data_IF_375374917626
#
_entry.id   IF_375374917626
#
_cell.length_a   1.000
_cell.length_b   1.000
_cell.length_c   1.000
_cell.angle_alpha   90.00
_cell.angle_beta   90.00
_cell.angle_gamma   90.00
#
_symmetry.space_group_name_H-M   'P 1'
#
loop_
_entity.id
_entity.type
_entity.pdbx_description
1 polymer ?
#
# COMPACT_ATOMS: atom_id res chain seq x y z
N UNK A 1 11.26 23.65 -12.93
CA UNK A 1 10.28 22.73 -12.79
C UNK A 1 9.92 22.73 -11.27
N UNK A 2 9.06 23.07 -10.94
CA UNK A 2 8.67 23.32 -9.54
C UNK A 2 7.53 22.02 -9.16
N UNK A 3 7.89 21.72 -8.00
CA UNK A 3 7.97 20.45 -7.77
C UNK A 3 6.57 20.82 -6.86
N UNK A 4 5.55 19.69 -7.31
CA UNK A 4 4.42 20.05 -6.62
C UNK A 4 4.26 19.19 -5.27
N UNK A 5 3.85 19.53 -4.16
CA UNK A 5 4.23 18.56 -2.77
C UNK A 5 3.12 17.95 -2.94
N UNK A 6 3.46 16.88 -2.64
CA UNK A 6 2.38 15.83 -2.59
C UNK A 6 1.13 15.85 -1.56
N UNK A 7 0.00 15.62 -2.09
CA UNK A 7 -1.05 15.78 -1.36
C UNK A 7 -0.86 14.76 0.25
N UNK A 8 -0.85 15.05 0.98
CA UNK A 8 -0.99 14.29 2.56
C UNK A 8 -2.42 13.59 2.61
N UNK A 9 -2.52 12.51 3.57
CA UNK A 9 -3.61 12.07 3.66
C UNK A 9 -4.52 12.73 4.55
N UNK A 10 -4.41 13.66 5.55
CA UNK A 10 -5.12 14.41 5.43
C UNK A 10 -6.34 15.19 4.90
N UNK A 11 -4.94 15.43 3.94
CA UNK A 11 -5.96 16.72 2.58
C UNK A 11 -6.78 15.94 2.15
N UNK A 12 -6.58 14.53 1.73
CA UNK A 12 -7.28 13.67 0.63
C UNK A 12 -8.34 13.68 1.70
N UNK A 13 -8.57 12.85 2.52
CA UNK A 13 -9.72 13.34 3.37
C UNK A 13 -10.42 14.04 3.60
N UNK A 14 -9.91 14.66 3.53
CA UNK A 14 -11.21 16.68 3.66
C UNK A 14 -11.32 16.53 2.30
N UNK A 15 -10.73 16.10 1.66
CA UNK A 15 -11.39 16.55 0.22
C UNK A 15 -12.10 15.60 -0.04
N UNK A 16 -12.20 14.41 0.62
CA UNK A 16 -13.30 13.60 0.35
C UNK A 16 -14.90 14.09 1.03
N UNK A 17 -14.25 14.13 2.36
CA UNK A 17 -15.48 15.18 3.06
C UNK A 17 -16.00 16.07 2.55
N UNK A 18 -15.62 16.82 1.80
CA UNK A 18 -15.89 18.39 1.20
C UNK A 18 -16.73 17.75 0.28
N UNK A 19 -16.59 17.08 -0.28
CA UNK A 19 -17.55 16.12 -1.51
C UNK A 19 -19.10 15.77 -1.10
N UNK A 20 -18.88 15.42 0.26
CA UNK A 20 -20.16 15.13 0.84
C UNK A 20 -20.65 16.37 1.15
N UNK A 21 -20.36 17.63 1.66
CA UNK A 21 -20.65 18.42 2.72
C UNK A 21 -20.40 18.81 3.72
N UNK A 22 -19.44 17.67 4.09
CA UNK A 22 -18.64 18.19 5.34
C UNK A 22 -17.71 18.65 5.55
N UNK A 23 -17.41 19.41 6.95
CA UNK A 23 -16.51 20.33 7.11
C UNK A 23 -15.13 19.76 7.06
N UNK A 24 -14.03 20.53 7.02
CA UNK A 24 -12.39 19.64 6.48
C UNK A 24 -12.39 19.31 8.32
N UNK A 25 -11.19 18.74 8.85
CA UNK A 25 -10.66 18.50 9.96
C UNK A 25 -9.28 18.76 9.99
N UNK A 26 -8.63 19.07 10.97
CA UNK A 26 -7.45 18.92 11.68
C UNK A 26 -7.08 17.95 11.67
N UNK A 27 -7.11 16.52 12.19
CA UNK A 27 -6.09 15.56 12.41
C UNK A 27 -7.98 14.39 12.54
N UNK A 28 -7.54 12.83 11.70
CA UNK A 28 -8.81 11.95 11.74
C UNK A 28 -8.61 10.98 12.70
N UNK A 29 -9.88 11.39 13.40
CA UNK A 29 -10.40 10.67 14.78
C UNK A 29 -11.18 9.35 14.80
N UNK A 30 -10.50 7.96 14.97
CA UNK A 30 -11.21 6.70 15.29
C UNK A 30 -12.36 6.68 15.89
N UNK A 31 -13.20 7.63 16.22
CA UNK A 31 -14.52 7.66 16.47
C UNK A 31 -15.32 8.14 15.72
N UNK A 32 -14.92 9.00 14.70
CA UNK A 32 -16.02 9.46 13.92
C UNK A 32 -15.47 8.45 12.69
N UNK A 33 -17.18 8.05 12.12
CA UNK A 33 -17.31 7.11 11.65
C UNK A 33 -17.25 7.50 9.85
N UNK A 34 -17.53 8.78 9.46
CA UNK A 34 -17.22 9.71 8.37
C UNK A 34 -15.89 9.18 7.94
N UNK A 35 -15.22 9.70 8.80
CA UNK A 35 -13.59 9.82 8.61
C UNK A 35 -13.29 8.40 8.45
N UNK A 36 -13.12 7.27 9.28
CA UNK A 36 -13.08 5.89 8.74
C UNK A 36 -13.51 5.40 7.69
N UNK A 37 -14.52 5.67 7.33
CA UNK A 37 -14.89 5.41 5.99
C UNK A 37 -14.23 5.69 4.50
N UNK A 38 -13.88 7.44 4.90
CA UNK A 38 -12.96 8.14 3.98
C UNK A 38 -12.05 7.95 3.77
N UNK A 39 -11.03 7.30 5.31
CA UNK A 39 -9.73 6.81 5.05
C UNK A 39 -9.48 5.17 4.24
N UNK A 40 -10.81 4.17 4.88
CA UNK A 40 -10.92 3.31 4.53
C UNK A 40 -10.93 2.75 2.51
N UNK A 41 -11.74 3.59 2.35
CA UNK A 41 -11.77 4.26 0.86
C UNK A 41 -10.76 4.36 0.20
N UNK A 42 -10.17 5.69 0.55
CA UNK A 42 -8.37 6.32 0.25
C UNK A 42 -7.38 5.23 0.10
N UNK A 43 -7.05 4.47 0.89
CA UNK A 43 -6.43 3.13 1.00
C UNK A 43 -6.92 1.73 0.10
N UNK A 44 -7.90 1.55 -0.25
CA UNK A 44 -8.75 0.88 -1.14
C UNK A 44 -8.13 1.26 -2.21
N UNK A 45 -8.21 2.48 -2.66
CA UNK A 45 -8.12 3.07 -4.34
C UNK A 45 -6.45 2.99 -3.98
N UNK A 46 -5.90 3.75 -3.23
CA UNK A 46 -3.93 3.64 -3.23
C UNK A 46 -3.66 2.19 -3.52
N UNK A 47 -4.07 1.23 -2.91
CA UNK A 47 -3.82 -0.42 -3.29
C UNK A 47 -4.13 -0.39 -4.43
N UNK A 48 -5.64 -0.60 -5.36
CA UNK A 48 -5.94 -1.10 -6.19
C UNK A 48 -4.96 -0.13 -7.50
N UNK A 49 -4.94 1.06 -7.76
CA UNK A 49 -3.98 2.07 -7.98
C UNK A 49 -2.29 1.30 -8.29
N UNK A 50 -1.81 1.08 -7.00
CA UNK A 50 -0.26 0.80 -6.81
C UNK A 50 -0.61 -0.81 -7.24
N UNK A 51 -0.89 -1.30 -7.61
CA UNK A 51 -0.91 -2.89 -7.98
C UNK A 51 -0.78 -2.68 -9.63
N UNK A 52 -1.49 -1.57 -10.09
CA UNK A 52 -0.89 -1.77 -11.61
C UNK A 52 0.09 -1.22 -12.36
N UNK A 53 1.56 -1.26 -11.26
CA UNK A 53 2.47 -1.80 -11.37
C UNK A 53 3.36 -0.56 -12.20
N UNK A 54 3.10 1.33 -12.07
CA UNK A 54 3.81 2.05 -12.52
C UNK A 54 5.34 1.72 -12.60
N UNK A 55 6.15 3.05 -13.11
CA UNK A 55 7.84 2.67 -12.86
C UNK A 55 7.91 3.39 -11.64
N UNK A 56 6.74 3.94 -11.29
CA UNK A 56 7.76 4.78 -9.78
C UNK A 56 7.88 4.14 -8.63
N UNK A 57 6.65 3.05 -8.73
CA UNK A 57 6.30 2.34 -7.46
C UNK A 57 6.41 0.32 -7.86
N UNK A 58 7.10 0.21 -8.49
CA UNK A 58 7.87 -1.33 -9.15
C UNK A 58 8.94 -0.63 -8.92
N UNK A 59 9.77 -1.80 -7.91
CA UNK A 59 11.15 -2.00 -8.16
C UNK A 59 12.22 -3.38 -8.77
N UNK A 60 12.55 -2.88 -9.90
CA UNK A 60 13.12 -3.63 -10.85
C UNK A 60 14.27 -4.12 -9.86
N UNK A 61 15.08 -5.26 -10.46
CA UNK A 61 16.80 -6.05 -10.02
C UNK A 61 16.42 -5.78 -8.42
N UNK A 62 15.50 -5.61 -8.10
CA UNK A 62 15.13 -5.86 -6.02
C UNK A 62 15.66 -7.11 -5.39
N UNK A 63 16.88 -7.18 -4.57
CA UNK A 63 17.47 -8.44 -4.80
C UNK A 63 16.76 -8.95 -3.05
N UNK A 64 16.64 -9.97 -3.43
CA UNK A 64 15.59 -10.67 -2.16
C UNK A 64 16.94 -12.06 -1.62
N UNK A 65 17.03 -12.02 -0.61
CA UNK A 65 18.13 -13.14 -0.68
C UNK A 65 17.49 -14.41 0.74
N UNK A 66 17.16 -15.92 0.22
CA UNK A 66 16.50 -16.32 1.07
C UNK A 66 16.82 -16.89 2.56
N UNK A 67 16.12 -17.00 3.18
CA UNK A 67 16.58 -17.73 4.53
C UNK A 67 17.25 -18.82 4.25
N UNK A 68 17.48 -19.74 5.75
CA UNK A 68 18.47 -20.81 5.95
C UNK A 68 17.37 -21.86 5.07
N UNK A 69 15.84 -22.03 5.53
CA UNK A 69 15.17 -22.57 5.17
C UNK A 69 14.19 -23.05 3.49
N UNK A 70 15.22 -21.77 2.98
CA UNK A 70 15.13 -21.46 1.39
C UNK A 70 13.74 -20.66 1.23
N UNK A 71 13.32 -19.71 2.13
CA UNK A 71 12.27 -19.06 2.01
C UNK A 71 12.51 -17.73 1.90
N UNK A 72 11.81 -16.40 1.48
CA UNK A 72 12.07 -15.45 0.50
C UNK A 72 10.91 -14.53 1.49
N UNK A 73 11.01 -13.52 2.40
CA UNK A 73 10.60 -12.93 2.73
C UNK A 73 10.09 -11.58 1.77
N UNK A 74 8.61 -11.64 1.93
CA UNK A 74 8.41 -10.19 1.09
C UNK A 74 7.99 -9.29 2.13
N UNK A 75 8.86 -7.89 1.05
CA UNK A 75 8.78 -6.74 1.79
C UNK A 75 7.52 -6.45 2.35
N UNK A 76 7.59 -5.98 3.64
CA UNK A 76 6.12 -4.87 4.29
C UNK A 76 5.47 -3.80 3.09
N UNK A 77 4.56 -4.25 2.85
CA UNK A 77 3.43 -2.95 1.92
C UNK A 77 4.12 -3.71 0.48
N UNK A 78 4.46 -4.80 -0.19
CA UNK A 78 4.88 -4.83 -1.13
C UNK A 78 3.44 -5.65 -1.67
N UNK A 79 2.82 -5.17 -2.56
CA UNK A 79 1.69 -5.81 -3.10
C UNK A 79 1.78 -6.76 -4.50
N UNK A 80 2.84 -7.37 -4.88
CA UNK A 80 3.13 -8.13 -5.92
C UNK A 80 5.09 -8.56 -5.92
N UNK A 81 5.02 -9.65 -5.98
CA UNK A 81 6.73 -10.41 -6.00
C UNK A 81 6.61 -11.20 -7.46
N UNK A 82 7.06 -10.63 -8.37
CA UNK A 82 7.63 -11.86 -9.30
C UNK A 82 9.18 -12.17 -9.64
N UNK A 83 9.68 -13.24 -9.60
CA UNK A 83 11.55 -13.56 -10.13
C UNK A 83 11.41 -12.66 -11.66
N UNK A 84 12.30 -12.21 -11.60
CA UNK A 84 13.07 -11.68 -13.28
C UNK A 84 13.52 -13.02 -13.58
N UNK A 85 14.02 -13.52 -13.37
CA UNK A 85 14.40 -15.25 -14.01
C UNK A 85 12.69 -15.45 -14.60
N UNK A 86 12.54 -16.07 -15.17
CA UNK A 86 11.32 -16.53 -15.92
C UNK A 86 11.53 -18.21 -16.19
N UNK A 87 12.66 -18.61 -15.46
CA UNK A 87 12.81 -20.05 -15.05
C UNK A 87 12.64 -20.85 -13.87
N UNK A 88 12.81 -19.36 -13.00
CA UNK A 88 12.38 -19.64 -11.21
C UNK A 88 10.69 -19.69 -11.45
N UNK A 89 9.76 -20.85 -10.50
CA UNK A 89 8.52 -20.76 -10.37
C UNK A 89 8.54 -20.92 -9.07
N UNK A 90 8.22 -19.04 -8.42
CA UNK A 90 8.09 -19.08 -7.28
C UNK A 90 6.47 -18.20 -6.83
N UNK A 91 6.24 -18.79 -5.66
CA UNK A 91 4.85 -18.19 -5.91
C UNK A 91 4.31 -17.32 -3.94
N UNK A 92 3.97 -16.42 -3.67
CA UNK A 92 3.91 -15.95 -2.56
C UNK A 92 2.47 -17.02 -1.85
N UNK A 93 2.79 -17.02 -0.29
CA UNK A 93 1.95 -18.31 0.37
C UNK A 93 2.63 -17.20 1.52
N UNK A 94 0.93 -17.55 2.52
CA UNK A 94 1.01 -17.08 3.60
C UNK A 94 1.98 -18.01 4.76
N UNK A 95 2.76 -17.81 5.32
CA UNK A 95 3.81 -18.06 6.40
C UNK A 95 3.21 -19.07 7.38
N UNK A 96 3.69 -20.93 7.26
CA UNK A 96 2.62 -21.73 8.09
C UNK A 96 2.71 -21.15 9.80
N UNK A 97 4.05 -20.64 9.83
CA UNK A 97 4.49 -20.54 11.44
C UNK A 97 4.17 -18.65 11.83
N UNK A 98 3.90 -17.69 11.30
CA UNK A 98 3.81 -15.98 11.38
C UNK A 98 1.96 -16.15 11.44
N UNK A 99 2.04 -16.01 12.68
CA UNK A 99 0.41 -15.79 13.39
C UNK A 99 0.33 -14.03 13.45
N UNK A 100 0.78 -13.27 12.60
CA UNK A 100 0.91 -12.07 12.80
C UNK A 100 0.29 -11.43 11.16
N UNK A 101 -1.04 -10.59 10.75
CA UNK A 101 -0.91 -9.71 10.14
C UNK A 101 0.12 -8.24 9.99
N UNK A 102 0.89 -8.33 9.35
CA UNK A 102 1.60 -6.68 9.70
C UNK A 102 0.30 -6.17 8.62
#
# INVERSE_FOLDING_TARGET
MTLAAPMTELEAVNSMLIAIGQLPVNAITPQLQDQNLALDELHKVVREVCQHGFKFNTDDDYVLIPDIDGRIAAPLGALSIDPMDKRQDLTMRKHPTISGFY
#
